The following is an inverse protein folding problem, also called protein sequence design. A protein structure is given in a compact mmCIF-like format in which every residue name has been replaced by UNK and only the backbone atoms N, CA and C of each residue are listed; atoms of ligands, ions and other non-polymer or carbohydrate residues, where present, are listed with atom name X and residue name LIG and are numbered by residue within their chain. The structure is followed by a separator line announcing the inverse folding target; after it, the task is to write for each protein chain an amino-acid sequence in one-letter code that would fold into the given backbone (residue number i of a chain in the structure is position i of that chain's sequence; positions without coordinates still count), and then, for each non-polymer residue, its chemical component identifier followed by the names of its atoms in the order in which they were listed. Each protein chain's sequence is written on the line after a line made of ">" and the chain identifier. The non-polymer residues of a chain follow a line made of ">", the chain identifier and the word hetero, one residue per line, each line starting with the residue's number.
data_IF_369143580599
#
_entry.id   IF_369143580599
#
_cell.length_a   1.000
_cell.length_b   1.000
_cell.length_c   1.000
_cell.angle_alpha   90.00
_cell.angle_beta   90.00
_cell.angle_gamma   90.00
#
_symmetry.space_group_name_H-M   'P 1'
#
loop_
_entity.id
_entity.type
_entity.pdbx_description
1 polymer ?
#
# COMPACT_ATOMS: atom_id res chain seq x y z
N UNK A 1 -15.04 -12.94 4.20
CA UNK A 1 -13.58 -13.89 3.88
C UNK A 1 -14.43 -15.80 3.94
N UNK A 2 -15.47 -15.69 4.14
CA UNK A 2 -16.27 -17.43 3.85
C UNK A 2 -15.97 -17.27 2.56
N UNK A 3 -16.44 -16.12 1.60
CA UNK A 3 -16.33 -16.49 0.29
C UNK A 3 -15.02 -16.36 -0.35
N UNK A 4 -14.33 -15.93 0.44
CA UNK A 4 -13.00 -15.73 -0.15
C UNK A 4 -11.75 -17.69 0.01
N UNK A 5 -12.63 -17.83 1.02
CA UNK A 5 -12.37 -19.33 1.45
C UNK A 5 -13.08 -20.32 0.22
N UNK A 6 -14.28 -20.43 0.02
CA UNK A 6 -14.72 -20.71 -0.99
C UNK A 6 -14.53 -20.95 -2.28
N UNK A 7 -13.74 -19.93 -2.89
CA UNK A 7 -12.72 -19.57 -4.13
C UNK A 7 -11.62 -20.03 -4.23
N UNK A 8 -11.10 -20.63 -3.34
CA UNK A 8 -9.79 -21.35 -3.11
C UNK A 8 -8.65 -20.40 -4.02
N UNK A 9 -8.69 -19.49 -3.49
CA UNK A 9 -7.83 -18.15 -3.64
C UNK A 9 -6.54 -18.41 -3.23
N UNK A 10 -5.29 -18.04 -4.00
CA UNK A 10 -3.79 -18.25 -3.57
C UNK A 10 -3.20 -16.78 -2.46
N UNK A 11 -4.06 -16.15 -2.96
CA UNK A 11 -3.98 -14.38 -3.00
C UNK A 11 -4.87 -13.65 -2.44
N UNK A 12 -4.52 -12.51 -1.82
CA UNK A 12 -5.66 -11.18 -1.56
C UNK A 12 -4.81 -9.90 -2.24
N UNK A 13 -6.17 -9.36 -3.34
CA UNK A 13 -5.54 -8.09 -3.38
C UNK A 13 -6.85 -7.24 -2.75
N UNK A 14 -6.50 -6.33 -1.72
CA UNK A 14 -7.34 -5.13 -1.09
C UNK A 14 -6.97 -4.12 -2.29
N UNK A 15 -8.44 -3.52 -2.87
CA UNK A 15 -8.37 -2.27 -3.67
C UNK A 15 -8.80 -1.50 -2.84
N UNK A 16 -8.26 -0.09 -3.18
CA UNK A 16 -8.09 1.38 -2.23
C UNK A 16 -9.77 1.81 -1.95
N UNK A 17 -10.06 1.86 -1.04
CA UNK A 17 -11.64 2.72 -0.42
C UNK A 17 -11.61 2.83 0.92
N UNK A 18 -12.44 3.72 1.49
CA UNK A 18 -12.66 4.23 2.51
C UNK A 18 -12.93 3.41 3.76
N UNK A 19 -14.09 2.80 3.24
CA UNK A 19 -14.70 0.97 4.01
C UNK A 19 -13.27 0.18 3.97
N UNK A 20 -12.75 -0.12 3.29
CA UNK A 20 -11.69 -1.39 2.93
C UNK A 20 -10.54 -0.77 3.94
N UNK A 21 -9.83 0.55 3.91
CA UNK A 21 -9.02 1.20 4.22
C UNK A 21 -9.14 1.08 5.73
N UNK A 22 -10.01 1.59 6.53
CA UNK A 22 -10.89 1.75 8.05
C UNK A 22 -10.71 0.13 8.29
N UNK A 23 -11.43 -0.98 7.77
CA UNK A 23 -11.16 -2.34 8.44
C UNK A 23 -9.37 -3.29 8.25
N UNK A 24 -8.59 -2.22 7.77
CA UNK A 24 -7.30 -2.74 7.05
C UNK A 24 -6.74 -3.98 8.16
N UNK A 25 -7.18 -3.43 9.42
CA UNK A 25 -6.28 -4.12 10.77
C UNK A 25 -7.00 -5.59 11.01
N UNK A 26 -8.55 -5.48 10.54
CA UNK A 26 -9.07 -6.35 10.57
C UNK A 26 -9.37 -7.43 9.47
N UNK A 27 -8.92 -6.98 7.92
CA UNK A 27 -8.99 -7.43 6.75
C UNK A 27 -7.54 -8.19 7.33
N UNK A 28 -6.38 -7.66 7.05
CA UNK A 28 -5.04 -8.15 7.41
C UNK A 28 -4.88 -9.69 8.30
N UNK A 29 -5.37 -9.42 9.64
CA UNK A 29 -5.89 -10.53 10.53
C UNK A 29 -6.48 -11.63 10.35
N UNK A 30 -7.57 -11.55 9.31
CA UNK A 30 -8.07 -12.60 8.78
C UNK A 30 -7.15 -12.99 7.54
N UNK A 31 -7.00 -12.45 7.14
CA UNK A 31 -5.80 -12.88 5.87
C UNK A 31 -4.32 -13.70 6.24
N UNK A 32 -3.85 -13.34 7.48
CA UNK A 32 -2.71 -14.29 8.04
C UNK A 32 -3.60 -15.55 8.30
N UNK A 33 -4.58 -15.18 9.41
CA UNK A 33 -5.24 -16.87 9.79
C UNK A 33 -5.69 -17.72 8.56
N UNK A 34 -6.30 -17.46 7.42
CA UNK A 34 -6.67 -18.24 6.16
C UNK A 34 -5.44 -18.23 5.68
N UNK A 35 -4.05 -18.04 6.27
CA UNK A 35 -2.74 -18.16 5.40
C UNK A 35 -2.83 -17.51 3.89
N UNK A 36 -3.70 -16.33 3.59
CA UNK A 36 -3.12 -15.68 2.26
C UNK A 36 -2.45 -14.74 2.27
N UNK A 37 -1.69 -14.46 2.05
CA UNK A 37 -0.68 -13.66 1.40
C UNK A 37 -1.43 -12.03 1.11
N UNK A 38 -1.52 -10.77 1.52
CA UNK A 38 -2.63 -10.10 1.29
C UNK A 38 -1.41 -8.70 1.06
N UNK A 39 -2.21 -8.09 0.00
CA UNK A 39 -1.62 -7.08 -1.19
C UNK A 39 -2.08 -5.68 -1.07
N UNK A 40 -1.68 -4.47 -1.04
CA UNK A 40 -2.26 -3.08 -1.38
C UNK A 40 -1.53 -2.09 -1.71
N UNK A 41 -2.54 -1.22 -2.13
CA UNK A 41 -1.50 -0.10 -2.36
C UNK A 41 -1.99 1.38 -0.88
N UNK A 42 -3.01 0.70 0.16
CA UNK A 42 -3.01 1.39 1.13
C UNK A 42 -2.18 2.04 1.99
N UNK A 43 -2.45 3.02 2.52
CA UNK A 43 -0.85 3.97 3.22
C UNK A 43 -1.45 3.07 4.59
N UNK A 44 -0.66 2.45 5.10
CA UNK A 44 -0.32 1.99 6.81
C UNK A 44 -0.75 0.07 6.54
N UNK A 45 -0.73 -0.34 5.36
CA UNK A 45 -1.13 -1.94 5.11
C UNK A 45 -0.28 -2.96 5.74
N UNK A 46 0.93 -2.32 5.30
CA UNK A 46 1.75 -3.92 5.59
C UNK A 46 2.14 -3.84 7.27
N UNK A 47 2.03 -2.01 8.09
CA UNK A 47 2.26 -2.01 9.10
C UNK A 47 0.97 -2.86 10.13
N UNK A 48 -0.22 -2.68 9.57
CA UNK A 48 -1.92 -3.65 9.72
C UNK A 48 -1.18 -5.24 9.63
N UNK A 49 -0.35 -5.54 8.85
CA UNK A 49 -0.01 -6.66 9.11
C UNK A 49 -0.15 -7.54 7.57
N UNK A 50 -0.69 -6.64 6.75
CA UNK A 50 -0.35 -7.14 5.57
C UNK A 50 1.12 -7.43 4.96
N UNK A 51 0.89 -8.50 3.57
CA UNK A 51 2.59 -8.95 3.58
C UNK A 51 3.70 -7.74 2.44
N UNK A 52 2.48 -7.24 1.85
CA UNK A 52 3.05 -6.22 0.74
C UNK A 52 2.09 -4.87 0.93
N UNK A 53 3.03 -3.85 0.78
CA UNK A 53 2.41 -2.48 0.49
C UNK A 53 2.78 -1.86 -0.92
N UNK A 54 2.52 -1.39 -1.77
CA UNK A 54 2.61 -0.92 -2.98
C UNK A 54 2.39 0.47 -3.53
N UNK A 55 2.63 1.21 -3.76
CA UNK A 55 1.73 2.56 -3.58
C UNK A 55 2.83 3.86 -3.58
N UNK A 56 1.98 4.91 -4.13
CA UNK A 56 2.73 6.25 -3.63
C UNK A 56 3.32 6.62 -2.16
N UNK A 57 3.62 7.43 -2.35
CA UNK A 57 3.53 7.98 -0.84
C UNK A 57 3.08 9.11 -0.84
N UNK A 58 2.17 9.17 0.19
CA UNK A 58 1.32 10.47 0.41
C UNK A 58 2.27 11.48 1.14
N UNK A 59 2.82 11.64 1.56
CA UNK A 59 3.81 12.62 2.09
C UNK A 59 4.16 13.01 0.77
N UNK A 60 4.84 12.53 0.25
CA UNK A 60 5.19 13.28 -0.93
C UNK A 60 4.28 13.90 -2.03
N UNK A 61 3.37 13.28 -2.09
CA UNK A 61 1.93 13.50 -3.19
C UNK A 61 1.09 15.02 -2.37
N UNK A 62 1.37 15.07 -0.76
CA UNK A 62 1.25 15.80 -0.18
C UNK A 62 1.73 17.23 -0.50
N UNK A 63 3.08 16.80 -0.50
CA UNK A 63 4.40 18.09 -0.63
C UNK A 63 3.71 18.94 -2.04
N UNK A 64 3.76 18.02 -3.07
CA UNK A 64 4.03 18.72 -4.33
C UNK A 64 2.79 19.18 -4.42
N UNK A 65 1.37 18.69 -4.00
CA UNK A 65 0.19 19.49 -3.73
C UNK A 65 0.23 20.81 -3.11
N UNK A 66 1.02 21.11 -2.32
CA UNK A 66 1.67 22.36 -1.48
C UNK A 66 2.16 23.41 -2.65
N UNK A 67 2.97 22.62 -3.41
CA UNK A 67 3.67 23.75 -4.51
C UNK A 67 2.32 23.97 -5.49
N UNK A 68 1.51 23.22 -5.80
CA UNK A 68 0.56 24.06 -6.34
C UNK A 68 -0.25 24.88 -6.46
N UNK A 69 -0.56 25.31 -4.93
CA UNK A 69 -1.22 25.84 -3.74
C UNK A 69 -0.57 27.04 -3.96
N UNK A 70 0.75 26.76 -3.29
CA UNK A 70 2.04 28.41 -3.37
C UNK A 70 1.62 29.10 -4.75
N UNK A 71 1.69 28.04 -6.03
CA UNK A 71 2.27 28.96 -7.60
C UNK A 71 0.48 30.05 -7.37
N UNK A 72 -0.81 29.13 -7.02
CA UNK A 72 -2.02 29.49 -7.53
C UNK A 72 -1.96 30.77 -6.69
N UNK A 73 -1.49 30.83 -5.18
CA UNK A 73 -1.42 32.18 -4.24
C UNK A 73 -0.94 33.36 -5.22
N UNK A 74 0.09 33.02 -5.63
CA UNK A 74 1.14 33.53 -6.71
C UNK A 74 1.01 34.19 -7.71
N UNK A 75 -0.51 33.97 -7.99
CA UNK A 75 -1.25 34.13 -9.27
C UNK A 75 -1.17 33.25 -10.57
N UNK A 76 -0.94 32.08 -10.53
CA UNK A 76 -0.77 31.07 -11.72
C UNK A 76 -1.94 30.86 -11.79
N UNK A 77 -2.64 30.20 -12.65
CA UNK A 77 -3.96 29.73 -13.18
C UNK A 77 -4.02 28.78 -12.97
N UNK A 78 -4.91 27.97 -12.46
CA UNK A 78 -4.83 26.68 -12.49
C UNK A 78 -5.11 25.70 -13.75
N UNK A 79 -5.71 26.15 -14.89
CA UNK A 79 -5.33 26.07 -15.96
C UNK A 79 -4.37 25.49 -16.49
N UNK A 80 -3.22 26.67 -16.56
CA UNK A 80 -1.92 26.65 -16.89
C UNK A 80 -0.85 25.82 -16.03
N UNK A 81 -1.21 24.96 -14.65
CA UNK A 81 -0.54 23.87 -14.51
C UNK A 81 -0.25 22.61 -14.81
N UNK A 82 0.81 22.65 -14.90
CA UNK A 82 0.81 21.02 -15.41
C UNK A 82 -0.02 19.53 -14.98
N UNK A 83 -0.61 18.68 -15.32
CA UNK A 83 -1.09 17.88 -14.73
C UNK A 83 0.17 16.38 -14.68
N UNK A 84 0.26 16.43 -12.93
CA UNK A 84 1.57 15.50 -12.86
C UNK A 84 0.86 13.58 -11.92
N UNK A 85 1.77 13.15 -12.68
CA UNK A 85 1.47 11.67 -12.09
C UNK A 85 2.30 11.71 -11.31
N UNK A 86 2.28 10.55 -9.95
CA UNK A 86 3.10 10.77 -9.08
C UNK A 86 4.31 9.79 -9.65
N UNK A 87 5.59 10.20 -9.30
CA UNK A 87 7.07 9.80 -10.07
C UNK A 87 7.15 8.08 -8.80
N UNK A 88 7.07 8.72 -7.84
CA UNK A 88 7.63 8.03 -6.56
C UNK A 88 6.60 6.99 -6.06
N UNK A 89 7.23 5.37 -6.38
CA UNK A 89 6.49 4.69 -5.57
C UNK A 89 7.19 3.43 -4.70
N UNK A 90 6.32 3.59 -3.78
CA UNK A 90 6.98 2.57 -2.28
C UNK A 90 6.86 1.03 -2.18
N UNK A 91 7.56 0.13 -1.62
CA UNK A 91 7.20 -0.99 -1.87
C UNK A 91 7.80 -1.28 -0.15
N UNK A 92 6.62 -1.65 0.53
CA UNK A 92 6.76 -2.09 1.73
C UNK A 92 6.56 -3.45 1.80
N UNK A 93 7.63 -4.23 2.53
CA UNK A 93 7.48 -5.95 3.00
C UNK A 93 7.32 -6.14 4.04
N UNK A 94 6.41 -6.65 4.85
CA UNK A 94 6.21 -7.18 6.62
C UNK A 94 6.98 -8.30 6.40
N UNK A 95 7.86 -8.67 6.60
CA UNK A 95 8.50 -9.87 7.41
C UNK A 95 8.18 -10.65 8.25
N UNK A 96 7.57 -10.46 9.18
CA UNK A 96 6.71 -10.72 10.15
C UNK A 96 5.30 -11.72 9.50
N UNK A 97 4.61 -10.68 8.72
CA UNK A 97 3.69 -12.08 8.48
C UNK A 97 4.41 -12.58 7.25
N UNK A 98 5.32 -12.54 6.47
CA UNK A 98 6.25 -13.19 5.64
C UNK A 98 6.28 -14.86 6.28
N UNK A 99 7.11 -14.79 7.84
CA UNK A 99 7.47 -15.28 8.09
C UNK A 99 5.76 -16.43 8.68
N UNK A 100 5.18 -16.10 9.37
CA UNK A 100 3.98 -16.31 9.44
C UNK A 100 2.78 -16.91 8.78
N UNK A 101 3.42 -16.51 7.07
CA UNK A 101 2.80 -17.27 6.39
C UNK A 101 3.64 -18.68 5.59
N UNK A 102 5.19 -18.86 5.82
CA UNK A 102 5.86 -19.62 5.98
C UNK A 102 6.46 -19.51 4.25
N UNK A 103 6.50 -18.00 3.74
CA UNK A 103 6.95 -17.57 3.01
C UNK A 103 8.42 -16.79 2.44
N UNK A 104 9.18 -17.12 1.48
CA UNK A 104 10.39 -16.86 1.48
C UNK A 104 10.15 -15.57 0.31
N UNK A 105 10.68 -14.31 0.86
CA UNK A 105 10.93 -13.52 0.10
C UNK A 105 12.41 -13.25 -1.13
N UNK A 106 12.00 -13.54 -2.25
CA UNK A 106 13.19 -13.50 -3.17
C UNK A 106 14.31 -11.86 -2.75
N UNK A 107 15.27 -12.64 -2.51
CA UNK A 107 15.92 -11.21 -2.47
C UNK A 107 16.22 -9.88 -3.52
N UNK A 108 15.40 -9.87 -4.45
CA UNK A 108 15.19 -9.27 -5.31
C UNK A 108 14.46 -7.90 -4.86
N UNK A 109 13.06 -8.89 -4.35
CA UNK A 109 12.65 -7.67 -3.91
C UNK A 109 12.80 -7.02 -3.20
N UNK A 110 13.08 -7.97 -1.93
CA UNK A 110 14.30 -7.08 -0.81
C UNK A 110 15.05 -6.00 -0.66
N UNK A 111 15.76 -6.39 -2.14
CA UNK A 111 16.59 -5.18 -2.27
C UNK A 111 15.55 -3.70 -3.11
N UNK A 112 14.68 -3.84 -3.22
CA UNK A 112 14.01 -2.74 -3.95
C UNK A 112 12.43 -2.05 -2.48
N UNK A 113 12.88 -2.80 -1.63
CA UNK A 113 12.06 -2.73 -0.53
C UNK A 113 12.82 -0.78 -0.04
N UNK A 114 11.56 -0.35 0.64
CA UNK A 114 11.81 0.83 1.34
C UNK A 114 10.36 1.09 2.05
N UNK A 115 10.42 0.69 3.36
CA UNK A 115 11.14 -0.14 4.39
C UNK A 115 10.48 -1.91 4.44
N UNK A 116 11.70 -2.30 5.17
CA UNK A 116 10.95 -3.87 5.40
C UNK A 116 10.68 -3.42 7.04
N UNK A 117 9.84 -4.37 7.30
CA UNK A 117 9.00 -4.20 8.21
C UNK A 117 9.48 -5.78 9.09
N UNK A 118 10.42 -5.78 10.20
CA UNK A 118 11.09 -7.16 11.00
C UNK A 118 10.07 -7.40 12.25
#
# INVERSE_FOLDING_TARGET
>A
MSAVRQAHVDALLMVDSAMLSTNQNRITKLAIQYRLPAISRSPGFAQAGGLFQYGENPRELARRAAVYVDKILKGAKPADLPVEQPRKFELVINMKTAKALGLTIPRTLLLRADPVID
#
